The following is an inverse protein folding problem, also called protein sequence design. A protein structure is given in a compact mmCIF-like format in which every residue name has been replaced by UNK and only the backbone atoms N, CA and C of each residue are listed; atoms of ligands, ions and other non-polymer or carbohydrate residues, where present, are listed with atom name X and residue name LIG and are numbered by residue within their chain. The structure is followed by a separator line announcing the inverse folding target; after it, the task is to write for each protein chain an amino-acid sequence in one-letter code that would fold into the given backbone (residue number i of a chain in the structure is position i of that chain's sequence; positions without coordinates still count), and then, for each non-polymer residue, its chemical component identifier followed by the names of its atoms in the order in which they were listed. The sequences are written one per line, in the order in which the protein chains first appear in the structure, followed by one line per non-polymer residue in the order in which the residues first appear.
data_IF_084853237344
#
_entry.id   IF_084853237344
#
_cell.length_a   1.000
_cell.length_b   1.000
_cell.length_c   1.000
_cell.angle_alpha   90.00
_cell.angle_beta   90.00
_cell.angle_gamma   90.00
#
_symmetry.space_group_name_H-M   'P 1'
#
loop_
_entity.id
_entity.type
_entity.pdbx_description
1 polymer ?
#
# COMPACT_ATOMS: atom_id res chain seq x y z
N UNK A 1 16.74 -14.50 4.20
CA UNK A 1 17.13 -13.14 4.39
C UNK A 1 16.34 -12.04 4.41
N UNK A 2 16.22 -11.37 5.23
CA UNK A 2 15.43 -10.06 5.42
C UNK A 2 14.67 -9.68 4.25
N UNK A 3 13.80 -8.95 4.35
CA UNK A 3 13.31 -8.00 2.74
C UNK A 3 13.30 -6.48 3.53
N UNK A 4 14.20 -5.93 2.45
CA UNK A 4 14.35 -4.12 2.83
C UNK A 4 13.80 -3.55 1.80
N UNK A 5 13.03 -2.21 2.10
CA UNK A 5 12.17 -1.54 1.03
C UNK A 5 12.52 -0.41 1.36
N UNK A 6 12.02 0.78 0.29
CA UNK A 6 12.16 1.88 0.63
C UNK A 6 10.58 1.88 0.13
N UNK A 7 9.41 2.71 0.85
CA UNK A 7 8.57 2.82 0.99
C UNK A 7 7.95 4.36 1.20
N UNK A 8 6.50 4.85 0.84
CA UNK A 8 6.10 5.97 0.47
C UNK A 8 4.30 6.28 1.22
N UNK A 9 3.84 7.06 2.10
CA UNK A 9 3.13 7.69 2.50
C UNK A 9 2.64 8.90 2.42
N UNK A 10 1.39 9.02 1.60
CA UNK A 10 0.47 10.10 1.39
C UNK A 10 -0.54 10.70 2.28
N UNK A 11 -0.07 11.66 3.09
CA UNK A 11 -0.78 12.32 4.07
C UNK A 11 -1.32 13.27 3.48
N UNK A 12 -2.84 14.32 3.74
CA UNK A 12 -3.38 15.42 4.04
C UNK A 12 -2.58 16.71 4.29
N UNK A 13 -2.71 17.42 3.40
CA UNK A 13 -1.75 19.01 4.16
C UNK A 13 -3.00 19.61 5.01
N UNK A 14 -3.21 19.24 6.13
CA UNK A 14 -4.92 19.51 7.27
C UNK A 14 -3.88 21.07 8.17
N UNK A 15 -2.57 20.91 8.55
CA UNK A 15 -2.09 21.88 9.52
C UNK A 15 -0.86 22.26 9.59
N UNK A 16 -0.17 21.87 10.28
CA UNK A 16 1.60 22.48 9.76
C UNK A 16 2.10 21.26 9.04
N UNK A 17 3.14 21.61 8.25
CA UNK A 17 4.37 20.20 7.84
C UNK A 17 4.74 19.39 8.91
N UNK A 18 5.12 20.04 10.33
CA UNK A 18 5.91 19.51 11.20
C UNK A 18 4.70 18.66 11.71
N UNK A 19 3.62 18.90 12.10
CA UNK A 19 2.55 18.20 12.70
C UNK A 19 2.10 16.88 11.77
N UNK A 20 1.65 16.99 10.48
CA UNK A 20 1.79 16.38 9.54
C UNK A 20 3.02 15.16 9.43
N UNK A 21 4.22 16.13 9.32
CA UNK A 21 5.28 14.87 9.43
C UNK A 21 5.40 14.21 10.82
N UNK A 22 5.50 14.75 11.53
CA UNK A 22 5.46 13.92 13.14
C UNK A 22 4.15 13.03 13.34
N UNK A 23 3.51 13.17 12.96
CA UNK A 23 2.14 12.12 13.25
C UNK A 23 1.73 11.36 12.07
N UNK A 24 2.52 11.24 10.91
CA UNK A 24 2.72 10.23 9.37
C UNK A 24 3.50 8.70 10.27
N UNK A 25 3.16 7.58 10.14
CA UNK A 25 2.28 7.05 8.79
C UNK A 25 0.91 6.93 9.54
N UNK A 26 -0.12 7.68 8.94
CA UNK A 26 -1.79 7.21 9.14
C UNK A 26 -2.43 6.34 9.30
N UNK A 27 -2.80 5.52 10.38
CA UNK A 27 -3.46 4.27 10.35
C UNK A 27 -4.73 4.36 9.93
N UNK A 28 -5.00 3.28 8.59
CA UNK A 28 -6.21 3.63 7.47
C UNK A 28 -7.48 3.70 8.87
N UNK A 29 -8.52 4.33 8.55
CA UNK A 29 -9.49 4.67 8.62
C UNK A 29 -10.75 3.15 8.77
N UNK A 30 -10.59 2.43 10.12
CA UNK A 30 -11.79 1.44 9.97
C UNK A 30 -13.20 1.72 9.55
N UNK A 31 -13.48 2.93 9.03
CA UNK A 31 -15.36 3.00 8.74
C UNK A 31 -14.44 2.95 7.13
N UNK A 32 -14.17 3.19 6.37
CA UNK A 32 -14.06 2.77 4.75
C UNK A 32 -13.13 0.90 4.13
N UNK A 33 -13.51 0.97 3.43
CA UNK A 33 -13.18 -0.33 2.72
C UNK A 33 -11.75 -0.32 2.51
N UNK A 34 -10.99 -1.48 2.88
CA UNK A 34 -9.72 -1.74 3.07
C UNK A 34 -9.41 -2.78 2.23
N UNK A 35 -7.78 -2.37 1.63
CA UNK A 35 -7.43 -3.68 0.61
C UNK A 35 -7.22 -4.93 1.27
N UNK A 36 -6.46 -4.50 2.23
CA UNK A 36 -5.41 -5.84 3.09
C UNK A 36 -5.87 -6.50 4.28
N UNK A 37 -7.43 -5.43 4.79
CA UNK A 37 -7.19 -5.17 5.90
C UNK A 37 -6.77 -3.94 7.34
N UNK A 38 -6.91 -4.07 8.48
CA UNK A 38 -6.56 -2.84 9.66
C UNK A 38 -5.43 -2.51 9.87
N UNK A 39 -5.00 -1.46 9.33
CA UNK A 39 -3.54 -0.98 9.42
C UNK A 39 -2.81 0.03 8.44
N UNK A 40 -1.48 0.08 8.38
CA UNK A 40 -0.78 0.84 7.45
C UNK A 40 -0.70 0.83 5.67
N UNK A 41 -0.92 1.63 5.15
CA UNK A 41 -0.89 1.36 3.70
C UNK A 41 0.75 2.18 3.21
N UNK A 42 1.40 1.84 2.37
CA UNK A 42 2.63 2.26 1.94
C UNK A 42 2.63 2.01 0.46
N UNK A 43 2.95 3.15 -0.53
CA UNK A 43 3.58 2.64 -2.02
C UNK A 43 5.02 2.24 -1.88
N UNK A 44 5.40 1.67 -2.93
CA UNK A 44 6.54 0.37 -2.59
C UNK A 44 7.79 1.38 -4.16
N UNK A 45 9.26 1.24 -3.72
CA UNK A 45 9.89 1.37 -4.90
C UNK A 45 9.81 2.82 -5.18
N UNK A 46 9.20 3.71 -5.72
CA UNK A 46 9.21 5.05 -5.73
C UNK A 46 7.95 5.51 -5.51
N UNK A 47 8.02 6.77 -5.14
CA UNK A 47 6.89 8.02 -4.65
C UNK A 47 6.15 8.36 -6.11
N UNK A 48 5.72 7.70 -7.06
CA UNK A 48 4.64 7.90 -8.37
C UNK A 48 3.21 7.72 -8.09
N UNK A 49 3.10 6.37 -7.51
CA UNK A 49 2.04 6.35 -6.99
C UNK A 49 1.57 7.32 -5.99
N UNK A 50 2.53 7.17 -5.18
CA UNK A 50 2.04 8.35 -3.99
C UNK A 50 1.93 9.60 -4.53
N UNK A 51 2.33 10.06 -5.67
CA UNK A 51 2.07 11.47 -6.61
C UNK A 51 0.83 11.09 -6.94
N UNK A 52 0.66 10.40 -7.51
CA UNK A 52 -1.09 9.73 -8.24
C UNK A 52 -2.26 9.75 -7.49
N UNK A 53 -1.57 9.25 -6.21
CA UNK A 53 -3.02 9.35 -5.40
C UNK A 53 -2.65 10.57 -4.21
N UNK A 54 -2.08 11.04 -4.33
CA UNK A 54 -1.91 12.72 -3.53
C UNK A 54 -3.00 13.29 -4.73
N UNK A 55 -2.72 13.53 -6.10
CA UNK A 55 -3.31 14.66 -7.04
C UNK A 55 -5.53 14.53 -6.72
N UNK A 56 -5.41 13.46 -6.53
CA UNK A 56 -6.92 13.16 -6.32
C UNK A 56 -7.89 14.27 -5.35
N UNK A 57 -8.38 15.54 -6.33
CA UNK A 57 -8.71 17.04 -5.25
C UNK A 57 -10.25 16.43 -4.47
N UNK A 58 -10.90 15.35 -4.57
CA UNK A 58 -11.53 14.50 -3.72
C UNK A 58 -11.64 13.89 -2.16
N UNK A 59 -9.77 13.79 -2.45
CA UNK A 59 -9.39 13.18 -1.16
C UNK A 59 -8.25 14.34 -0.31
N UNK A 60 -7.42 15.31 -1.47
CA UNK A 60 -6.67 16.17 -1.13
C UNK A 60 -6.60 17.25 -1.50
N UNK A 61 -8.09 18.21 -0.90
CA UNK A 61 -8.61 19.10 -1.62
C UNK A 61 -7.53 20.67 -1.36
N UNK A 62 -6.70 20.65 -0.10
CA UNK A 62 -5.68 21.39 0.33
C UNK A 62 -4.18 21.12 -0.16
N UNK A 63 -4.63 20.00 -0.72
CA UNK A 63 -3.25 19.44 -1.25
C UNK A 63 -2.17 18.19 -0.36
N UNK A 64 -1.02 17.87 -0.61
CA UNK A 64 -0.75 16.61 -0.02
C UNK A 64 1.02 16.37 0.44
N UNK A 65 0.98 15.57 1.13
CA UNK A 65 2.68 15.23 1.51
C UNK A 65 2.87 14.25 1.10
N UNK A 66 3.87 14.06 1.50
CA UNK A 66 4.56 12.45 1.25
C UNK A 66 5.91 12.07 1.92
N UNK A 67 5.82 11.43 2.94
CA UNK A 67 6.81 10.69 3.71
C UNK A 67 7.31 9.50 3.32
N UNK A 68 8.29 9.52 3.11
CA UNK A 68 9.43 8.28 3.18
C UNK A 68 9.73 7.49 4.26
N UNK A 69 9.78 5.77 3.95
CA UNK A 69 10.59 5.40 4.68
C UNK A 69 11.22 4.52 4.72
N UNK A 70 12.47 3.76 5.39
CA UNK A 70 12.96 2.64 5.22
C UNK A 70 12.85 1.59 6.21
N UNK A 71 12.09 0.18 5.53
CA UNK A 71 11.70 -0.69 6.51
C UNK A 71 12.63 -2.31 6.05
N UNK A 72 12.52 -3.06 6.93
CA UNK A 72 12.77 -4.14 7.08
C UNK A 72 11.86 -5.16 7.67
N UNK A 73 12.12 -5.87 6.82
CA UNK A 73 10.81 -7.13 6.78
C UNK A 73 11.52 -8.90 6.91
N UNK A 74 11.33 -8.69 8.20
CA UNK A 74 11.54 -10.67 8.48
C UNK A 74 11.01 -11.47 7.61
N UNK A 75 11.38 -12.45 7.07
CA UNK A 75 10.39 -13.09 6.01
C UNK A 75 9.54 -14.16 6.38
N UNK A 76 10.10 -14.40 7.90
CA UNK A 76 8.72 -15.15 8.62
C UNK A 76 7.05 -14.09 9.09
N UNK A 77 7.59 -12.88 8.89
CA UNK A 77 6.29 -12.71 9.12
C UNK A 77 6.06 -11.46 8.12
N UNK A 78 6.57 -11.57 6.61
CA UNK A 78 6.27 -10.79 5.27
C UNK A 78 5.90 -12.04 4.16
N UNK A 79 4.46 -11.40 3.80
CA UNK A 79 3.90 -12.33 2.49
C UNK A 79 4.31 -11.07 1.47
N UNK A 80 4.70 -12.02 0.36
CA UNK A 80 4.70 -10.81 -0.86
C UNK A 80 4.01 -11.65 -2.12
N UNK A 81 3.14 -11.22 -2.13
CA UNK A 81 2.21 -11.57 -3.50
C UNK A 81 2.83 -10.69 -4.61
N UNK A 82 3.83 -10.42 -4.62
CA UNK A 82 4.12 -9.61 -5.77
C UNK A 82 5.14 -10.26 -6.48
N UNK A 83 6.91 -10.15 -5.47
CA UNK A 83 8.11 -10.98 -6.03
C UNK A 83 7.99 -12.12 -5.83
N UNK A 84 7.48 -13.16 -5.09
CA UNK A 84 7.52 -14.47 -4.39
C UNK A 84 6.30 -15.26 -4.89
N UNK A 85 6.55 -16.38 -6.03
CA UNK A 85 5.68 -17.42 -6.80
C UNK A 85 5.23 -18.23 -5.50
N UNK A 86 6.68 -18.61 -4.28
CA UNK A 86 6.16 -19.67 -3.10
C UNK A 86 5.22 -18.92 -2.54
N UNK A 87 4.52 -17.67 -1.97
CA UNK A 87 4.23 -16.84 -1.16
C UNK A 87 2.45 -16.96 -2.21
N UNK A 88 3.15 -16.30 -3.37
CA UNK A 88 1.43 -16.72 -4.02
C UNK A 88 0.77 -17.79 -4.26
N UNK A 89 1.71 -18.94 -4.66
CA UNK A 89 1.26 -20.49 -4.35
C UNK A 89 0.68 -20.79 -3.03
N UNK A 90 0.91 -20.44 -1.57
CA UNK A 90 0.81 -21.01 -0.78
C UNK A 90 -0.56 -19.77 -0.74
N UNK A 91 -0.62 -18.64 -0.83
CA UNK A 91 -1.91 -17.74 -0.53
C UNK A 91 -3.00 -18.01 -1.61
N UNK A 92 -2.95 -18.79 -2.68
CA UNK A 92 -3.80 -19.42 -3.56
C UNK A 92 -4.59 -20.72 -2.43
N UNK A 93 -3.83 -21.23 -2.09
CA UNK A 93 -3.97 -22.76 -1.49
C UNK A 93 -4.93 -22.33 -0.16
N UNK A 94 -4.86 -21.12 0.34
CA UNK A 94 -5.35 -20.41 1.63
C UNK A 94 -6.70 -19.73 0.86
N UNK A 95 -7.10 -19.10 -0.20
CA UNK A 95 -7.98 -18.42 -0.65
C UNK A 95 -9.01 -19.82 -1.00
N UNK A 96 -8.60 -20.68 -1.81
CA UNK A 96 -9.25 -21.66 -2.22
C UNK A 96 -10.04 -22.56 -1.40
N UNK A 97 -9.20 -23.12 -0.22
CA UNK A 97 -9.40 -23.64 1.03
C UNK A 97 -10.80 -22.57 1.62
N UNK A 98 -10.49 -21.70 1.62
CA UNK A 98 -11.09 -20.38 2.24
C UNK A 98 -13.00 -20.62 1.41
N UNK A 99 -12.68 -20.88 0.13
CA UNK A 99 -14.02 -20.39 -0.33
C UNK A 99 -14.66 -21.49 -0.87
N UNK A 100 -13.76 -23.05 -0.93
CA UNK A 100 -14.61 -24.39 -0.61
C UNK A 100 -15.56 -24.25 0.45
N UNK A 101 -15.24 -23.84 1.30
CA UNK A 101 -15.82 -24.28 2.81
C UNK A 101 -16.85 -22.85 2.54
N UNK A 102 -16.45 -21.25 2.55
CA UNK A 102 -17.56 -20.83 2.00
C UNK A 102 -18.63 -21.24 1.63
N UNK A 103 -18.42 -21.89 -0.02
CA UNK A 103 -19.14 -22.02 -1.03
C UNK A 103 -19.88 -23.47 -0.73
N UNK A 104 -20.16 -24.09 0.61
CA UNK A 104 -20.82 -25.04 1.45
C UNK A 104 -22.20 -24.16 2.04
N UNK A 105 -21.51 -22.76 2.84
CA UNK A 105 -22.51 -21.73 3.20
C UNK A 105 -23.18 -21.02 2.50
N UNK A 106 -22.78 -20.84 1.32
CA UNK A 106 -23.05 -19.62 0.44
C UNK A 106 -22.54 -20.27 -1.16
N UNK A 107 -23.26 -19.93 -1.63
CA UNK A 107 -23.25 -19.91 -3.17
C UNK A 107 -22.17 -19.92 -3.87
N UNK A 108 -21.50 -20.52 -4.59
CA UNK A 108 -20.20 -20.36 -5.32
C UNK A 108 -19.74 -19.39 -5.64
N UNK A 109 -21.07 -18.52 -6.47
CA UNK A 109 -20.89 -17.20 -7.14
C UNK A 109 -20.67 -16.03 -6.02
N UNK A 110 -21.68 -16.15 -4.37
CA UNK A 110 -21.27 -15.29 -3.23
C UNK A 110 -20.34 -15.46 -2.70
N UNK A 111 -19.42 -16.39 -2.67
CA UNK A 111 -18.50 -16.73 -2.08
C UNK A 111 -16.87 -16.27 -3.08
N UNK A 112 -16.92 -16.32 -4.17
CA UNK A 112 -16.06 -15.41 -4.99
C UNK A 112 -16.74 -14.02 -5.07
N UNK A 113 -17.44 -13.45 -4.44
CA UNK A 113 -17.38 -11.79 -4.59
C UNK A 113 -17.09 -11.35 -2.98
N UNK A 114 -16.53 -11.98 -2.28
CA UNK A 114 -15.82 -11.92 -0.88
C UNK A 114 -14.52 -11.50 -1.28
N UNK A 115 -14.59 -10.09 -0.58
CA UNK A 115 -13.41 -9.25 -0.99
C UNK A 115 -12.11 -10.06 -0.12
N UNK A 116 -10.70 -9.64 -0.89
CA UNK A 116 -9.07 -10.68 0.06
C UNK A 116 -8.97 -10.03 1.36
N UNK A 117 -9.93 -8.88 1.81
CA UNK A 117 -9.48 -8.50 3.36
C UNK A 117 -10.39 -9.32 4.12
N UNK A 118 -11.73 -9.58 4.30
CA UNK A 118 -12.59 -10.52 4.43
C UNK A 118 -12.03 -12.15 4.40
N UNK A 119 -10.90 -12.50 3.48
CA UNK A 119 -10.00 -13.83 3.37
C UNK A 119 -9.11 -13.28 4.63
N UNK A 120 -8.60 -12.21 4.50
CA UNK A 120 -7.57 -12.08 5.32
C UNK A 120 -7.96 -12.18 6.87
N UNK A 121 -8.99 -11.16 7.13
CA UNK A 121 -9.49 -10.93 8.28
C UNK A 121 -9.83 -12.41 9.14
N UNK A 122 -10.19 -12.95 7.93
CA UNK A 122 -10.69 -14.53 8.94
C UNK A 122 -9.81 -15.27 9.23
N UNK A 123 -8.30 -15.46 8.18
CA UNK A 123 -7.36 -16.04 8.49
C UNK A 123 -6.27 -15.70 9.63
N UNK A 124 -6.77 -13.86 9.47
CA UNK A 124 -6.10 -13.87 11.05
C UNK A 124 -6.74 -14.16 12.29
N UNK A 125 -8.27 -14.51 12.31
CA UNK A 125 -8.72 -14.64 13.58
C UNK A 125 -8.91 -16.16 13.50
N UNK A 126 -8.71 -17.21 12.45
CA UNK A 126 -8.96 -18.56 12.40
C UNK A 126 -8.02 -19.28 13.59
N UNK A 127 -8.51 -20.22 14.25
CA UNK A 127 -7.92 -21.00 15.77
C UNK A 127 -7.03 -20.33 16.44
N UNK A 128 -8.39 -19.25 17.34
CA UNK A 128 -8.35 -18.58 17.71
C UNK A 128 -7.24 -17.04 17.54
N UNK A 129 -6.89 -16.56 16.72
CA UNK A 129 -5.78 -16.22 16.12
C UNK A 129 -3.92 -16.60 16.37
N UNK A 130 -3.87 -17.61 16.40
CA UNK A 130 -2.95 -19.04 16.20
C UNK A 130 -1.80 -17.94 15.32
N UNK A 131 -0.54 -17.39 15.56
CA UNK A 131 0.17 -16.94 14.78
C UNK A 131 0.51 -18.10 13.74
N UNK A 132 0.62 -19.82 14.32
CA UNK A 132 1.39 -20.24 13.38
C UNK A 132 -0.01 -20.92 12.15
N UNK A 133 -1.11 -20.17 12.20
CA UNK A 133 -1.96 -20.73 11.39
C UNK A 133 -1.91 -19.22 10.27
N UNK A 134 -1.71 -17.74 10.65
CA UNK A 134 -1.48 -17.00 9.63
C UNK A 134 -0.62 -15.99 10.52
N UNK A 135 1.15 -16.05 10.14
CA UNK A 135 1.77 -15.41 11.04
C UNK A 135 2.27 -13.52 9.73
N UNK A 136 1.81 -13.64 9.07
CA UNK A 136 1.80 -12.15 8.21
C UNK A 136 1.66 -10.98 8.57
N UNK A 137 2.56 -10.54 9.35
CA UNK A 137 2.47 -8.94 10.09
C UNK A 137 2.38 -7.80 8.86
N UNK A 138 2.92 -8.26 7.80
CA UNK A 138 3.46 -7.37 6.36
C UNK A 138 2.76 -8.14 5.16
N UNK A 139 1.85 -7.36 4.01
CA UNK A 139 1.63 -7.83 2.97
C UNK A 139 2.03 -7.05 1.87
N UNK A 140 2.75 -7.36 0.59
CA UNK A 140 2.80 -6.95 -0.51
C UNK A 140 2.14 -7.26 -1.43
N UNK A 141 1.15 -6.28 -2.31
CA UNK A 141 0.28 -7.12 -3.25
C UNK A 141 0.27 -5.90 -4.05
N UNK A 142 -0.38 -6.34 -5.23
CA UNK A 142 -0.15 -5.60 -6.62
C UNK A 142 -1.77 -5.42 -7.58
N UNK A 143 -1.82 -4.72 -8.21
CA UNK A 143 -2.93 -4.29 -9.00
C UNK A 143 -2.47 -3.84 -10.58
N UNK A 144 -3.26 -4.33 -11.46
CA UNK A 144 -3.16 -3.79 -12.44
C UNK A 144 -3.94 -2.81 -13.24
N UNK A 145 -5.16 -2.28 -12.43
CA UNK A 145 -6.59 -1.48 -12.83
C UNK A 145 -6.11 0.25 -12.63
N UNK A 146 -4.66 0.63 -12.26
CA UNK A 146 -4.16 1.87 -12.67
C UNK A 146 -4.58 2.33 -14.27
N UNK A 147 -5.15 3.85 -13.98
CA UNK A 147 -4.87 3.91 -15.85
C UNK A 147 -3.64 4.49 -16.31
N UNK A 148 -2.58 4.29 -15.27
CA UNK A 148 -0.99 4.77 -15.48
C UNK A 148 -0.03 3.19 -16.16
N UNK A 149 -1.10 2.24 -15.80
CA UNK A 149 -0.25 0.56 -15.82
C UNK A 149 -0.97 0.49 -17.33
N UNK A 150 0.46 0.22 -18.36
CA UNK A 150 0.36 -0.26 -19.78
C UNK A 150 0.64 -1.65 -19.55
N UNK A 151 -0.04 -2.59 -20.54
CA UNK A 151 0.62 -3.41 -21.25
C UNK A 151 1.13 -4.01 -22.59
N UNK A 152 2.32 -4.14 -22.25
CA UNK A 152 3.24 -4.31 -23.56
C UNK A 152 3.82 -5.23 -23.73
N UNK A 153 3.36 -5.22 -24.97
CA UNK A 153 4.13 -7.45 -25.55
C UNK A 153 5.57 -7.18 -25.17
N UNK A 154 5.48 -8.94 -25.06
CA UNK A 154 7.04 -9.70 -24.92
C UNK A 154 7.50 -9.49 -26.36
N UNK A 155 6.40 -10.03 -27.68
CA UNK A 155 6.65 -10.38 -28.78
C UNK A 155 6.50 -9.82 -30.08
N UNK A 156 6.55 -9.50 -31.24
CA UNK A 156 5.68 -9.31 -31.73
C UNK A 156 4.11 -10.10 -32.59
N UNK A 157 4.01 -11.20 -31.82
CA UNK A 157 3.71 -12.25 -32.40
C UNK A 157 1.94 -11.70 -32.12
N UNK A 158 0.92 -11.27 -32.95
CA UNK A 158 -0.61 -11.00 -32.90
C UNK A 158 -1.06 -12.28 -31.74
N UNK A 159 -1.15 -13.49 -32.31
CA UNK A 159 -1.52 -14.60 -31.19
C UNK A 159 -1.42 -14.80 -29.98
N UNK A 160 -0.11 -14.01 -29.52
CA UNK A 160 0.57 -14.40 -28.32
C UNK A 160 -0.18 -13.40 -27.42
N UNK A 161 -0.53 -13.82 -25.74
CA UNK A 161 -1.37 -12.61 -25.06
C UNK A 161 -0.59 -13.01 -23.65
N UNK A 162 0.69 -12.72 -23.73
CA UNK A 162 1.88 -12.34 -23.13
C UNK A 162 2.28 -10.83 -23.02
N UNK A 163 1.55 -10.35 -22.01
CA UNK A 163 1.88 -8.64 -21.58
C UNK A 163 2.79 -8.39 -20.18
N UNK A 164 3.82 -7.59 -20.32
CA UNK A 164 3.75 -6.87 -19.25
C UNK A 164 3.19 -6.15 -18.83
N UNK A 165 2.58 -5.85 -17.55
CA UNK A 165 2.08 -4.41 -16.88
C UNK A 165 3.15 -3.42 -16.02
N UNK A 166 3.33 -2.80 -16.59
CA UNK A 166 4.43 -1.26 -16.84
C UNK A 166 3.80 -0.38 -16.47
N UNK A 167 3.96 1.02 -15.55
CA UNK A 167 4.28 0.76 -14.22
C UNK A 167 3.39 -0.17 -13.33
N UNK A 168 3.42 -1.44 -12.25
CA UNK A 168 2.54 -1.84 -11.45
C UNK A 168 2.27 -1.12 -10.35
N UNK A 169 0.83 -1.07 -10.06
CA UNK A 169 0.53 -0.42 -8.77
C UNK A 169 0.73 -1.12 -7.83
N UNK A 170 1.81 -0.93 -6.80
CA UNK A 170 2.16 -2.21 -5.71
C UNK A 170 1.96 -1.31 -4.41
N UNK A 171 1.75 -1.81 -3.25
CA UNK A 171 1.05 -1.62 -1.80
C UNK A 171 2.11 -2.54 -0.95
N UNK A 172 2.68 -2.23 0.04
CA UNK A 172 3.06 -2.43 1.51
C UNK A 172 1.96 -2.25 2.44
N UNK A 173 1.34 -3.29 2.57
CA UNK A 173 0.46 -2.87 4.29
C UNK A 173 1.11 -3.59 5.25
N UNK A 174 1.47 -2.90 6.26
CA UNK A 174 1.34 -3.09 7.83
C UNK A 174 0.85 -3.21 8.60
N UNK A 175 0.90 -4.09 9.61
CA UNK A 175 -0.16 -4.35 10.22
C UNK A 175 0.76 -3.38 11.83
N UNK A 176 1.43 -3.51 11.95
CA UNK A 176 1.81 -2.31 12.88
C UNK A 176 3.22 -1.90 12.87
N UNK A 177 3.91 -0.26 13.01
CA UNK A 177 4.90 -0.08 12.47
C UNK A 177 6.17 -0.57 13.05
N UNK A 178 6.71 -1.40 13.90
CA UNK A 178 7.98 -1.74 14.84
C UNK A 178 8.70 -2.10 13.50
N UNK A 179 8.57 -2.11 12.23
CA UNK A 179 9.25 -2.61 10.94
C UNK A 179 9.96 -1.40 10.45
N UNK A 180 9.62 -0.41 10.78
CA UNK A 180 9.93 0.93 9.81
C UNK A 180 11.51 1.32 10.70
N UNK A 181 12.17 1.95 9.87
CA UNK A 181 13.76 1.81 10.37
C UNK A 181 13.98 3.87 10.52
N UNK A 182 13.67 4.01 9.44
CA UNK A 182 13.95 5.54 9.14
C UNK A 182 12.64 5.99 8.43
N UNK A 183 12.47 7.65 8.77
CA UNK A 183 11.62 8.26 8.37
C UNK A 183 11.95 10.09 7.93
N UNK A 184 11.29 10.23 6.42
CA UNK A 184 11.96 11.47 5.60
C UNK A 184 10.82 12.27 5.13
N UNK A 185 10.93 13.11 4.87
CA UNK A 185 9.79 14.00 4.27
C UNK A 185 10.47 14.18 2.78
N UNK A 186 9.22 14.21 1.68
CA UNK A 186 10.14 13.93 0.72
C UNK A 186 9.25 14.92 -0.24
N UNK A 187 8.60 15.23 -0.09
CA UNK A 187 7.56 16.13 -1.21
C UNK A 187 6.22 16.73 0.07
N UNK A 188 6.18 18.25 -0.58
CA UNK A 188 4.69 18.83 0.32
C UNK A 188 4.37 19.18 -1.50
N UNK A 189 2.81 19.46 -1.49
CA UNK A 189 2.03 19.86 -2.63
C UNK A 189 1.06 20.44 -1.85
N UNK A 190 0.71 21.86 -1.96
CA UNK A 190 0.44 22.55 -1.13
C UNK A 190 -1.29 23.23 -2.82
N UNK A 191 -1.97 23.06 -2.84
CA UNK A 191 -3.23 23.85 -3.27
C UNK A 191 -3.59 24.93 -3.11
N UNK A 192 -2.96 26.08 -3.28
CA UNK A 192 -3.79 27.56 -3.19
C UNK A 192 -4.13 28.55 -4.86
N UNK A 193 -5.29 29.23 -4.34
CA UNK A 193 -6.00 29.66 -5.10
C UNK A 193 -4.62 30.75 -5.61
N UNK A 194 -4.67 30.89 -6.85
CA UNK A 194 -3.64 32.22 -7.50
C UNK A 194 -4.49 33.22 -7.34
N UNK A 195 -3.40 34.54 -7.79
CA UNK A 195 -4.22 35.95 -7.59
C UNK A 195 -5.43 36.07 -8.09
N UNK A 196 -6.08 35.28 -8.95
CA UNK A 196 -6.92 35.56 -9.99
C UNK A 196 -8.06 34.76 -9.69
N UNK A 197 -8.17 34.02 -8.16
CA UNK A 197 -9.34 33.50 -7.54
C UNK A 197 -9.75 31.72 -8.57
N UNK A 198 -9.52 31.91 -9.43
CA UNK A 198 -9.59 31.01 -10.84
C UNK A 198 -8.77 29.63 -10.95
N UNK A 199 -7.57 29.89 -10.68
CA UNK A 199 -7.02 28.77 -10.65
C UNK A 199 -6.40 28.25 -9.45
N UNK A 200 -6.54 26.79 -8.87
CA UNK A 200 -5.64 26.18 -7.99
C UNK A 200 -3.96 25.60 -8.42
N UNK A 201 -3.27 26.45 -8.10
CA UNK A 201 -1.64 26.04 -7.98
C UNK A 201 -1.01 25.01 -7.20
N UNK A 202 -0.22 24.28 -7.47
CA UNK A 202 0.58 23.73 -6.92
C UNK A 202 1.84 24.12 -6.50
N UNK A 203 2.11 24.63 -5.12
CA UNK A 203 3.44 24.70 -4.44
C UNK A 203 3.96 23.21 -4.82
N UNK A 204 5.30 23.40 -5.18
CA UNK A 204 5.76 21.66 -4.89
C UNK A 204 7.35 22.54 -4.45
N UNK A 205 7.77 21.73 -2.92
CA UNK A 205 8.29 21.53 -2.42
C UNK A 205 9.27 19.99 -1.93
N UNK A 206 10.51 19.69 -2.45
CA UNK A 206 10.94 18.83 -2.37
C UNK A 206 12.10 18.71 -1.77
N UNK A 207 12.03 17.87 0.15
CA UNK A 207 13.10 18.23 0.87
C UNK A 207 13.97 17.22 0.78
N UNK A 208 15.15 17.82 1.02
CA UNK A 208 16.36 16.84 1.92
C UNK A 208 17.11 17.56 2.79
N UNK A 209 16.60 18.29 3.19
CA UNK A 209 17.16 18.90 4.79
C UNK A 209 16.90 17.84 5.72
N UNK A 210 18.01 17.89 6.43
CA UNK A 210 18.32 17.41 7.65
C UNK A 210 17.46 17.33 9.16
N UNK A 211 16.86 18.54 9.28
CA UNK A 211 15.23 18.41 10.04
C UNK A 211 14.13 17.59 9.66
N UNK A 212 14.60 17.23 8.47
CA UNK A 212 12.98 16.09 8.54
C UNK A 212 13.65 14.75 7.95
N UNK A 213 15.08 14.41 8.80
CA UNK A 213 15.34 13.19 8.97
C UNK A 213 15.03 12.28 10.42
N UNK A 214 14.34 10.96 10.70
CA UNK A 214 14.38 10.34 11.76
C UNK A 214 14.88 8.92 11.27
N UNK A 215 15.83 8.23 12.45
CA UNK A 215 15.78 7.20 12.54
C UNK A 215 15.33 6.65 13.78
N UNK A 216 14.63 5.20 13.46
CA UNK A 216 13.61 4.79 14.33
C UNK A 216 14.80 4.26 15.20
N UNK A 217 15.01 4.51 16.41
CA UNK A 217 16.31 3.64 17.16
C UNK A 217 14.65 2.41 18.22
N UNK A 218 15.39 1.22 17.37
CA UNK A 218 14.03 -0.24 17.86
C UNK A 218 14.08 -0.07 18.74
N UNK A 219 12.95 -0.38 19.26
CA UNK A 219 11.95 -1.27 20.48
C UNK A 219 13.23 -1.97 20.86
#
# INVERSE_FOLDING_TARGET
MDANFTIYHTCHLENSINSTFENSPYKCSPDVPQWLGDGYYFWTDSDFFAHKWGKRPDKYPKGYVITQYSVNLPQNSFLDLVGNVKDQLLFKEQIKKYLERMGEELSRENARAIPISKVLDHLRLAKGGCRDYFKYDAIKAMDCSSIETFSYKFTEEESQKELIPIPTRQQLFLRNLSFLKSKQLVCIKRLENDFSGRKKVYINKYFNKEEYIVEYKGN
#
